data_IF_208532474503
#
_entry.id   IF_208532474503
#
_cell.length_a   1.000
_cell.length_b   1.000
_cell.length_c   1.000
_cell.angle_alpha   90.00
_cell.angle_beta   90.00
_cell.angle_gamma   90.00
#
_symmetry.space_group_name_H-M   'P 1'
#
loop_
_entity.id
_entity.type
_entity.pdbx_description
1 polymer ?
#
# COMPACT_ATOMS: atom_id res chain seq x y z
N UNK A 1 -16.41 -28.34 10.06
CA UNK A 1 -16.75 -28.17 9.37
C UNK A 1 -16.22 -27.63 7.85
N UNK A 2 -16.82 -28.21 6.81
CA UNK A 2 -15.82 -27.44 5.28
C UNK A 2 -16.03 -25.62 5.01
N UNK A 3 -15.23 -25.30 4.30
CA UNK A 3 -15.15 -24.38 3.82
C UNK A 3 -16.57 -24.32 3.10
N UNK A 4 -17.53 -22.98 3.22
CA UNK A 4 -18.64 -22.58 1.81
C UNK A 4 -17.87 -21.53 1.08
N UNK A 5 -17.49 -21.42 0.29
CA UNK A 5 -17.00 -20.05 -0.32
C UNK A 5 -18.54 -20.14 -1.31
N UNK A 6 -19.29 -20.15 -1.15
CA UNK A 6 -20.73 -19.38 -2.12
C UNK A 6 -21.70 -18.71 -1.02
N UNK A 7 -21.85 -19.05 0.26
CA UNK A 7 -21.91 -18.59 1.90
C UNK A 7 -21.17 -17.58 1.88
N UNK A 8 -20.28 -17.78 1.49
CA UNK A 8 -19.02 -16.96 1.95
C UNK A 8 -17.78 -16.98 2.62
N UNK A 9 -16.73 -16.92 2.88
CA UNK A 9 -15.62 -17.05 3.75
C UNK A 9 -14.60 -15.88 3.85
N UNK A 10 -13.76 -15.86 4.57
CA UNK A 10 -12.86 -14.82 5.10
C UNK A 10 -12.16 -15.31 4.80
N UNK A 11 -10.79 -15.30 4.15
CA UNK A 11 -9.84 -15.95 3.88
C UNK A 11 -8.54 -14.41 4.23
N UNK A 12 -7.58 -15.71 4.77
CA UNK A 12 -6.00 -14.89 5.30
C UNK A 12 -5.14 -15.31 4.49
N UNK A 13 -4.36 -14.09 3.26
CA UNK A 13 -3.52 -14.66 2.36
C UNK A 13 -2.15 -13.93 2.69
N UNK A 14 -1.03 -14.80 2.76
CA UNK A 14 0.40 -13.97 2.86
C UNK A 14 0.89 -14.15 1.24
N UNK A 15 0.48 -12.55 0.79
CA UNK A 15 0.81 -12.33 -0.35
C UNK A 15 2.17 -12.67 -0.61
N UNK A 16 2.99 -13.36 -1.44
CA UNK A 16 4.06 -13.24 -1.89
C UNK A 16 4.31 -12.33 -3.07
N UNK A 17 5.66 -11.99 -2.98
CA UNK A 17 6.93 -10.90 -3.35
C UNK A 17 6.55 -10.92 -4.77
N UNK A 18 6.27 -10.13 -5.84
CA UNK A 18 5.76 -9.71 -7.27
C UNK A 18 5.08 -10.18 -7.30
N UNK A 19 3.58 -10.68 -6.94
CA UNK A 19 2.14 -10.77 -6.72
C UNK A 19 1.47 -9.62 -6.80
N UNK A 20 0.50 -9.36 -7.65
CA UNK A 20 -0.30 -8.49 -7.58
C UNK A 20 -1.31 -8.59 -6.41
N UNK A 21 -2.21 -8.09 -5.76
CA UNK A 21 -3.31 -8.40 -5.00
C UNK A 21 -4.57 -9.16 -5.42
N UNK A 22 -4.68 -8.45 -7.29
CA UNK A 22 -5.50 -8.91 -7.85
C UNK A 22 -5.33 -10.48 -8.38
N UNK A 23 -3.57 -10.56 -8.95
CA UNK A 23 -2.93 -12.16 -8.92
C UNK A 23 -3.75 -12.79 -7.74
N UNK A 24 -3.70 -12.80 -6.71
CA UNK A 24 -4.03 -13.59 -6.06
C UNK A 24 -5.58 -13.92 -5.82
N UNK A 25 -6.58 -12.63 -5.98
CA UNK A 25 -7.63 -13.31 -6.66
C UNK A 25 -8.44 -13.95 -7.29
N UNK A 26 -7.60 -13.50 -8.55
CA UNK A 26 -7.78 -14.50 -9.91
C UNK A 26 -7.19 -15.96 -9.52
N UNK A 27 -6.00 -16.43 -8.78
CA UNK A 27 -5.82 -17.38 -8.97
C UNK A 27 -6.80 -18.28 -7.42
N UNK A 28 -7.04 -17.43 -6.70
CA UNK A 28 -7.65 -18.51 -5.56
C UNK A 28 -9.73 -18.55 -6.21
N UNK A 29 -9.85 -17.23 -6.85
CA UNK A 29 -11.51 -17.79 -7.53
C UNK A 29 -11.54 -18.72 -8.77
N UNK A 30 -9.81 -19.41 -9.56
CA UNK A 30 -9.95 -20.39 -10.47
C UNK A 30 -9.76 -21.43 -9.51
N UNK A 31 -9.14 -21.54 -8.94
CA UNK A 31 -8.57 -22.88 -7.89
C UNK A 31 -10.38 -23.34 -7.14
N UNK A 32 -11.13 -22.03 -6.61
CA UNK A 32 -12.62 -22.82 -5.93
C UNK A 32 -13.57 -23.03 -7.40
N UNK A 33 -13.82 -22.42 -8.44
CA UNK A 33 -14.00 -22.47 -9.52
C UNK A 33 -13.93 -24.15 -9.98
N UNK A 34 -12.99 -24.24 -10.13
CA UNK A 34 -12.61 -25.68 -10.34
C UNK A 34 -12.95 -26.39 -9.20
N UNK A 35 -12.75 -26.84 -8.28
CA UNK A 35 -12.79 -27.55 -6.93
C UNK A 35 -14.36 -27.87 -6.60
N UNK A 36 -15.38 -26.69 -6.89
CA UNK A 36 -16.47 -26.83 -6.51
C UNK A 36 -17.14 -27.28 -8.43
N UNK A 37 -16.69 -27.32 -9.05
CA UNK A 37 -17.25 -27.19 -10.69
C UNK A 37 -18.24 -26.79 -10.56
N UNK A 38 -18.13 -24.69 -10.52
CA UNK A 38 -19.12 -23.85 -10.49
C UNK A 38 -18.11 -22.77 -11.48
N UNK A 39 -19.34 -22.07 -12.35
CA UNK A 39 -19.31 -21.60 -13.44
C UNK A 39 -18.57 -20.13 -12.67
N UNK A 40 -19.46 -19.47 -11.81
CA UNK A 40 -19.24 -18.43 -11.16
C UNK A 40 -19.03 -18.02 -9.85
N UNK A 41 -17.61 -17.21 -9.32
CA UNK A 41 -17.56 -16.90 -7.39
C UNK A 41 -17.54 -15.64 -7.52
N UNK A 42 -18.10 -14.88 -6.96
CA UNK A 42 -17.64 -13.80 -6.07
C UNK A 42 -16.17 -13.54 -5.23
N UNK A 43 -15.31 -13.27 -5.73
CA UNK A 43 -13.82 -13.07 -4.81
C UNK A 43 -13.58 -12.00 -4.55
N UNK A 44 -13.21 -11.28 -3.90
CA UNK A 44 -12.62 -10.07 -3.64
C UNK A 44 -11.48 -9.58 -2.66
N UNK A 45 -10.34 -8.47 -2.72
CA UNK A 45 -9.71 -8.29 -1.06
C UNK A 45 -10.10 -7.18 -0.42
N UNK A 46 -9.96 -6.68 0.66
CA UNK A 46 -9.85 -6.08 1.42
C UNK A 46 -8.78 -5.28 1.49
N UNK A 47 -7.95 -4.50 0.75
CA UNK A 47 -6.78 -3.70 0.71
C UNK A 47 -6.09 -4.21 -0.26
N UNK A 48 -5.30 -3.31 -1.00
CA UNK A 48 -4.09 -3.67 -2.08
C UNK A 48 -2.33 -3.66 -1.71
N UNK A 49 -2.08 -4.46 -1.92
CA UNK A 49 -0.64 -4.58 -1.71
C UNK A 49 -0.08 -3.98 -2.69
N UNK A 50 0.87 -3.45 -2.88
CA UNK A 50 1.93 -3.35 -4.14
C UNK A 50 2.75 -4.73 -4.32
N UNK A 51 3.15 -4.61 -5.69
CA UNK A 51 3.82 -6.42 -6.25
C UNK A 51 4.29 -6.41 -5.58
N UNK A 52 5.66 -5.17 -4.69
CA UNK A 52 6.88 -5.16 -4.33
C UNK A 52 6.76 -5.41 -2.89
N UNK A 53 5.41 -5.53 -2.10
CA UNK A 53 5.06 -5.74 -0.66
C UNK A 53 4.99 -7.21 -0.81
N UNK A 54 5.11 -7.66 0.71
CA UNK A 54 4.56 -8.92 1.17
C UNK A 54 3.46 -9.28 2.14
N UNK A 55 2.91 -9.93 2.56
CA UNK A 55 2.16 -9.91 4.01
C UNK A 55 0.89 -10.15 3.37
N UNK A 56 -0.29 -9.42 4.56
CA UNK A 56 -1.54 -10.30 5.80
C UNK A 56 -2.06 -9.61 3.97
N UNK A 57 -3.27 -10.44 3.22
CA UNK A 57 -4.15 -10.01 2.19
C UNK A 57 -5.28 -10.56 2.44
N UNK A 58 -6.45 -9.85 3.38
CA UNK A 58 -7.41 -10.27 3.41
C UNK A 58 -8.45 -10.56 2.40
N UNK A 59 -9.11 -11.71 1.80
CA UNK A 59 -10.15 -12.20 0.71
C UNK A 59 -11.19 -12.28 1.11
N UNK A 60 -12.00 -12.17 0.33
CA UNK A 60 -13.42 -11.87 0.82
C UNK A 60 -13.78 -13.05 -0.41
N UNK A 61 -14.87 -14.02 -0.30
CA UNK A 61 -15.80 -14.96 -1.04
C UNK A 61 -17.64 -14.85 -0.97
N UNK A 62 -17.98 -15.12 -2.26
CA UNK A 62 -19.73 -14.99 -2.20
C UNK A 62 -20.23 -13.62 -1.39
N UNK A 63 -21.20 -14.38 -0.58
CA UNK A 63 -21.47 -13.03 0.08
C UNK A 63 -21.00 -11.95 1.03
N UNK A 64 -20.02 -12.73 1.70
CA UNK A 64 -18.60 -11.77 2.14
C UNK A 64 -18.14 -11.00 1.50
N UNK A 65 -18.13 -10.84 0.54
CA UNK A 65 -17.86 -9.70 -0.65
C UNK A 65 -18.24 -8.46 -0.47
N UNK A 66 -19.26 -8.69 -0.10
CA UNK A 66 -20.36 -6.98 0.40
C UNK A 66 -19.72 -6.66 2.13
N UNK A 67 -18.88 -7.27 2.73
CA UNK A 67 -18.23 -7.05 3.97
C UNK A 67 -16.56 -6.31 2.97
N UNK A 68 -16.68 -6.19 2.50
CA UNK A 68 -14.87 -6.13 2.16
C UNK A 68 -14.74 -4.39 2.56
N UNK A 69 -15.80 -3.43 2.63
CA UNK A 69 -15.40 -2.00 2.86
C UNK A 69 -15.36 -2.22 4.79
N UNK A 70 -16.07 -3.22 5.27
CA UNK A 70 -15.45 -3.16 6.73
C UNK A 70 -13.89 -3.72 7.08
N UNK A 71 -13.51 -4.56 6.30
CA UNK A 71 -12.12 -5.10 6.59
C UNK A 71 -11.14 -3.56 6.00
N UNK A 72 -11.67 -3.41 5.00
CA UNK A 72 -10.75 -2.06 4.58
C UNK A 72 -10.61 -0.82 5.17
N UNK A 73 -11.91 -0.66 6.13
CA UNK A 73 -11.84 0.65 6.81
C UNK A 73 -11.16 0.15 8.25
N UNK A 74 -10.11 -1.20 8.84
CA UNK A 74 -9.42 -1.23 10.12
C UNK A 74 -7.81 0.03 9.29
N UNK A 75 -7.27 -0.10 10.39
CA UNK A 75 -5.95 0.41 10.74
C UNK A 75 -5.21 -0.60 9.89
N UNK A 76 -4.19 -0.52 9.54
CA UNK A 76 -2.59 -1.60 8.96
C UNK A 76 -1.49 -1.22 9.26
N UNK A 77 -0.72 -1.89 9.88
CA UNK A 77 0.60 -2.05 10.33
C UNK A 77 1.37 -2.10 9.47
N UNK A 78 2.18 -1.82 8.29
CA UNK A 78 3.45 -2.14 7.53
C UNK A 78 5.13 -1.98 8.04
N UNK A 79 5.44 -2.50 7.97
CA UNK A 79 7.26 -2.48 8.33
C UNK A 79 7.56 -3.05 7.21
N UNK A 80 8.91 -1.96 6.96
CA UNK A 80 9.72 -1.58 5.45
C UNK A 80 10.81 -1.26 5.83
N UNK A 81 11.37 -0.99 4.68
CA UNK A 81 13.04 -0.09 4.64
C UNK A 81 12.62 0.93 3.57
N UNK A 82 13.49 2.35 3.82
CA UNK A 82 13.93 3.52 3.70
C UNK A 82 14.91 3.79 2.80
N UNK A 83 15.08 4.05 1.41
CA UNK A 83 16.59 4.56 1.33
C UNK A 83 16.38 6.20 1.34
N UNK A 84 17.40 6.89 2.16
CA UNK A 84 17.52 8.11 2.34
C UNK A 84 18.40 8.82 1.48
N UNK A 85 18.31 9.88 0.79
CA UNK A 85 19.41 10.64 -0.34
C UNK A 85 18.80 10.59 -1.62
N UNK A 86 17.74 9.26 -1.95
CA UNK A 86 17.38 9.36 -3.12
C UNK A 86 15.67 9.49 -3.34
N UNK A 87 15.23 9.51 -4.38
CA UNK A 87 13.75 9.30 -4.94
C UNK A 87 13.79 8.56 -6.31
N UNK A 88 12.51 7.74 -6.19
CA UNK A 88 12.18 6.97 -7.67
C UNK A 88 11.04 8.03 -8.48
N UNK A 89 10.50 7.53 -9.62
CA UNK A 89 9.26 8.26 -10.01
C UNK A 89 7.92 7.18 -9.63
N UNK A 90 8.22 6.12 -9.03
CA UNK A 90 7.17 5.24 -9.09
C UNK A 90 6.82 5.47 -6.92
N UNK A 91 7.90 5.81 -6.09
CA UNK A 91 8.14 6.19 -4.80
C UNK A 91 8.23 4.63 -4.20
N UNK A 92 8.70 3.58 -5.05
CA UNK A 92 9.54 2.69 -4.67
C UNK A 92 10.47 1.54 -5.34
N UNK A 93 10.74 0.87 -5.38
CA UNK A 93 12.00 0.27 -6.03
C UNK A 93 11.52 -0.47 -7.43
N UNK A 94 10.16 -0.51 -8.01
CA UNK A 94 9.57 -0.70 -9.38
C UNK A 94 10.63 0.11 -10.35
N UNK A 95 10.87 1.43 -9.87
CA UNK A 95 11.80 2.20 -10.78
C UNK A 95 13.38 2.20 -9.96
N UNK A 96 14.24 2.81 -10.86
CA UNK A 96 15.29 3.28 -10.27
C UNK A 96 15.30 4.41 -10.07
N UNK A 97 16.19 5.05 -9.08
CA UNK A 97 16.33 6.24 -8.47
C UNK A 97 16.71 7.28 -9.30
N UNK A 98 16.50 8.26 -9.78
CA UNK A 98 16.59 9.14 -10.65
C UNK A 98 16.60 10.48 -10.34
N UNK A 99 16.71 10.97 -8.97
CA UNK A 99 17.18 12.05 -8.14
C UNK A 99 18.05 11.73 -7.06
N UNK A 100 18.82 12.43 -6.84
CA UNK A 100 20.27 12.31 -5.79
C UNK A 100 20.17 13.23 -4.77
N UNK A 101 20.42 13.53 -3.67
CA UNK A 101 20.12 14.76 -2.40
C UNK A 101 21.53 14.89 -1.50
N UNK A 102 22.17 15.54 -0.91
CA UNK A 102 22.96 15.64 0.00
C UNK A 102 22.44 15.00 1.44
N UNK A 103 22.99 14.31 2.09
CA UNK A 103 22.64 13.54 2.83
C UNK A 103 23.16 14.05 4.39
N UNK A 104 24.55 14.89 3.96
CA UNK A 104 25.66 15.10 5.22
C UNK A 104 25.14 15.06 6.66
N UNK A 105 24.09 16.34 6.05
CA UNK A 105 23.59 16.98 7.54
C UNK A 105 22.14 16.14 7.91
N UNK A 106 21.72 14.68 7.25
CA UNK A 106 20.85 14.15 8.48
C UNK A 106 21.74 13.09 9.44
N UNK A 107 21.25 12.91 10.48
CA UNK A 107 21.76 12.29 11.47
C UNK A 107 20.61 11.43 12.16
N UNK A 108 20.39 10.59 12.71
CA UNK A 108 19.67 9.70 13.77
C UNK A 108 18.96 9.79 14.39
N UNK A 109 18.70 11.61 15.26
CA UNK A 109 17.99 11.99 15.85
C UNK A 109 17.23 12.97 14.89
N UNK A 110 17.38 13.49 13.85
CA UNK A 110 16.39 14.50 12.57
C UNK A 110 15.72 13.34 12.07
N UNK A 111 15.95 12.03 11.73
CA UNK A 111 15.15 11.39 11.57
C UNK A 111 14.50 10.53 12.68
N UNK A 112 14.08 10.58 13.78
CA UNK A 112 13.62 10.31 14.32
C UNK A 112 12.44 11.24 15.09
N UNK A 113 13.01 12.36 14.85
CA UNK A 113 12.42 13.71 15.14
C UNK A 113 11.16 13.73 14.08
N UNK A 114 11.45 13.66 12.72
CA UNK A 114 11.16 13.85 11.37
C UNK A 114 10.02 12.93 11.42
N UNK A 115 10.29 11.40 11.53
CA UNK A 115 9.17 10.63 11.83
C UNK A 115 7.91 10.50 13.17
N UNK A 116 8.55 11.36 13.66
CA UNK A 116 6.77 11.84 15.00
C UNK A 116 6.12 12.75 14.62
N UNK A 117 7.13 13.68 13.82
CA UNK A 117 5.90 14.48 13.31
C UNK A 117 5.23 14.42 12.15
N UNK A 118 5.28 13.22 11.51
CA UNK A 118 4.15 12.29 10.49
C UNK A 118 2.92 11.62 11.27
N UNK A 119 2.95 11.74 13.03
CA UNK A 119 2.04 11.30 13.79
C UNK A 119 1.31 12.17 13.87
N UNK A 120 -0.20 11.42 13.58
CA UNK A 120 -1.32 12.22 13.65
C UNK A 120 -2.25 12.74 12.70
N UNK A 121 -3.17 13.52 12.35
CA UNK A 121 -4.05 13.88 10.59
C UNK A 121 -2.95 14.56 10.60
N UNK A 122 -3.15 13.90 8.68
CA UNK A 122 -2.32 14.36 8.01
C UNK A 122 -3.04 14.97 6.76
N UNK A 123 -2.54 15.72 5.43
CA UNK A 123 -3.03 15.54 4.48
C UNK A 123 -1.99 14.81 3.13
N UNK A 124 -1.97 14.25 2.48
CA UNK A 124 -1.71 12.81 1.61
C UNK A 124 -2.38 13.25 0.85
N UNK A 125 -1.62 13.80 -0.89
CA UNK A 125 -1.77 13.64 -1.98
C UNK A 125 -1.60 12.54 -2.65
N UNK A 126 -2.57 11.47 -3.12
CA UNK A 126 -2.09 10.21 -3.51
C UNK A 126 -1.32 10.23 -4.73
N UNK A 127 -0.38 9.14 -4.69
CA UNK A 127 0.61 8.77 -5.99
C UNK A 127 -0.82 8.87 -7.39
N UNK A 128 -0.04 9.72 -8.59
CA UNK A 128 -0.57 9.03 -10.15
C UNK A 128 -0.48 7.82 -10.19
N UNK A 129 0.26 7.05 -9.93
CA UNK A 129 0.66 5.58 -10.00
C UNK A 129 -0.58 5.11 -9.18
N UNK A 130 -1.45 5.35 -9.04
CA UNK A 130 -2.41 4.50 -8.02
C UNK A 130 -3.60 4.19 -8.62
N UNK A 131 -4.32 3.23 -7.92
CA UNK A 131 -5.66 2.31 -7.99
C UNK A 131 -7.08 3.70 -7.93
N UNK A 132 -6.87 4.85 -7.36
CA UNK A 132 -7.62 5.81 -7.33
C UNK A 132 -8.35 5.90 -8.91
N UNK A 133 -9.50 6.03 -8.62
CA UNK A 133 -10.12 6.74 -9.88
C UNK A 133 -10.54 8.12 -9.52
N UNK A 134 -10.51 8.52 -11.62
CA UNK A 134 -10.66 10.13 -11.54
C UNK A 134 -11.47 9.68 -12.78
N UNK A 135 -12.93 9.60 -12.85
CA UNK A 135 -13.86 10.26 -13.77
C UNK A 135 -13.99 8.45 -14.46
N UNK A 136 -13.89 7.30 -13.69
CA UNK A 136 -13.97 6.20 -13.51
C UNK A 136 -12.80 5.43 -14.14
N UNK A 137 -11.74 6.16 -14.66
CA UNK A 137 -10.56 5.90 -15.00
C UNK A 137 -9.69 5.50 -14.27
N UNK A 138 -8.82 4.57 -13.60
CA UNK A 138 -7.59 4.53 -12.86
C UNK A 138 -6.57 5.11 -12.93
N UNK A 139 -5.96 6.10 -11.92
CA UNK A 139 -4.87 7.30 -12.20
C UNK A 139 -3.32 6.47 -12.66
N UNK A 140 -3.27 5.02 -12.62
CA UNK A 140 -2.26 4.30 -12.92
C UNK A 140 -2.09 4.51 -14.63
N UNK A 141 -3.58 4.17 -15.08
CA UNK A 141 -3.84 4.13 -16.62
C UNK A 141 -3.51 5.36 -17.27
N UNK A 142 -3.84 6.55 -16.90
CA UNK A 142 -4.01 7.70 -16.97
C UNK A 142 -2.37 8.27 -16.86
N UNK A 143 -1.50 8.04 -15.71
CA UNK A 143 0.00 8.38 -15.88
C UNK A 143 0.44 7.06 -17.05
N UNK A 144 0.25 6.16 -17.25
CA UNK A 144 0.79 5.42 -18.66
C UNK A 144 0.65 5.96 -19.93
N UNK A 145 -0.35 6.57 -19.93
CA UNK A 145 -0.55 7.83 -21.07
C UNK A 145 0.11 8.88 -21.33
N UNK A 146 0.87 9.18 -20.28
CA UNK A 146 1.48 10.55 -20.35
C UNK A 146 0.31 12.05 -19.42
N UNK A 147 -0.66 11.30 -19.21
CA UNK A 147 -1.50 12.25 -19.06
C UNK A 147 -1.79 13.25 -17.83
N UNK A 148 -1.71 14.53 -17.40
CA UNK A 148 -1.02 14.97 -16.19
C UNK A 148 -2.71 14.69 -15.15
N UNK A 149 -2.22 14.61 -14.20
CA UNK A 149 -4.12 14.34 -13.30
C UNK A 149 -3.46 14.69 -12.69
N UNK A 150 -4.21 16.14 -12.08
CA UNK A 150 -4.39 16.72 -10.63
C UNK A 150 -5.20 15.98 -9.59
N UNK A 151 -4.56 15.43 -8.62
CA UNK A 151 -5.36 14.55 -7.58
C UNK A 151 -5.68 15.38 -6.47
N UNK A 152 -6.71 15.14 -5.88
CA UNK A 152 -6.64 15.97 -4.30
C UNK A 152 -6.35 15.53 -3.51
N UNK A 153 -5.79 16.03 -2.57
CA UNK A 153 -5.36 15.46 -1.18
C UNK A 153 -6.43 14.84 -0.25
N UNK A 154 -6.08 14.15 0.31
CA UNK A 154 -7.06 13.22 1.79
C UNK A 154 -6.19 13.22 2.80
N UNK A 155 -7.04 12.96 3.64
CA UNK A 155 -6.79 13.09 5.18
C UNK A 155 -6.43 11.49 5.41
N UNK A 156 -5.93 11.66 6.60
CA UNK A 156 -5.25 10.17 6.59
C UNK A 156 -4.89 10.23 7.91
N UNK A 157 -4.90 9.49 8.42
CA UNK A 157 -4.28 9.46 10.09
C UNK A 157 -2.82 8.58 10.61
N UNK A 158 -1.78 8.72 10.97
CA UNK A 158 -0.80 7.76 11.43
C UNK A 158 -1.07 8.15 12.36
N UNK A 159 -1.41 6.22 13.15
CA UNK A 159 -1.48 6.47 14.74
C UNK A 159 -0.02 6.28 15.37
N UNK A 160 1.18 5.86 14.48
CA UNK A 160 2.34 5.32 14.96
C UNK A 160 3.15 5.20 13.78
N UNK A 161 4.48 6.25 13.99
CA UNK A 161 6.00 6.01 13.29
C UNK A 161 7.01 5.84 14.13
N UNK A 162 7.28 4.42 14.56
CA UNK A 162 8.16 4.18 14.87
C UNK A 162 9.49 3.66 13.64
N UNK A 163 11.04 4.28 14.07
CA UNK A 163 12.12 4.00 13.51
C UNK A 163 12.82 2.74 14.32
N UNK A 164 13.08 1.49 13.83
CA UNK A 164 13.47 0.58 14.30
C UNK A 164 14.85 0.65 13.92
N UNK A 165 15.33 1.03 12.84
CA UNK A 165 17.09 0.51 13.09
C UNK A 165 17.20 1.82 11.89
N UNK A 166 18.57 1.87 11.94
CA UNK A 166 19.65 3.16 10.89
C UNK A 166 20.54 2.11 10.45
N UNK A 167 20.53 1.94 9.95
CA UNK A 167 21.86 1.61 9.00
C UNK A 167 21.96 2.01 7.79
N UNK A 168 22.19 4.06 7.89
CA UNK A 168 22.72 4.80 6.83
C UNK A 168 23.48 4.20 5.39
N UNK A 169 23.08 4.32 4.23
CA UNK A 169 21.03 5.28 4.13
C UNK A 169 20.37 4.56 4.26
N UNK A 170 19.63 3.18 4.65
CA UNK A 170 18.61 2.34 4.97
C UNK A 170 18.34 2.84 6.35
N UNK A 171 17.16 3.24 6.53
CA UNK A 171 16.27 3.15 7.45
C UNK A 171 14.71 1.98 7.78
N UNK A 172 15.15 1.32 8.92
CA UNK A 172 14.02 0.27 8.90
C UNK A 172 12.91 0.66 9.71
N UNK A 173 11.73 0.68 9.64
CA UNK A 173 10.74 1.06 10.36
C UNK A 173 9.13 0.70 10.45
N UNK A 174 8.64 0.61 12.06
CA UNK A 174 7.08 0.54 11.48
C UNK A 174 6.23 1.84 12.08
N UNK A 175 4.67 1.18 10.57
CA UNK A 175 4.03 2.19 10.96
C UNK A 175 3.14 2.09 10.27
N UNK A 176 2.02 2.20 11.89
CA UNK A 176 0.25 2.17 11.82
C UNK A 176 -0.58 3.43 10.96
N UNK A 177 -1.52 2.85 10.28
CA UNK A 177 -2.22 4.30 9.70
C UNK A 177 -3.58 3.62 9.70
N UNK A 178 -4.14 4.63 9.66
CA UNK A 178 -6.13 4.11 8.65
C UNK A 178 -6.12 4.16 7.28
N UNK A 179 -6.88 3.57 6.56
CA UNK A 179 -7.30 3.37 5.56
C UNK A 179 -6.77 4.47 4.39
N UNK A 180 -6.66 3.93 3.24
CA UNK A 180 -6.04 4.76 2.56
C UNK A 180 -5.06 5.55 2.18
N UNK A 181 -4.39 5.44 3.21
CA UNK A 181 -2.57 6.11 3.58
C UNK A 181 -2.01 5.37 2.45
N UNK A 182 -1.22 6.02 1.45
CA UNK A 182 0.13 5.55 0.75
C UNK A 182 1.32 5.31 1.46
N UNK A 183 1.95 4.25 1.81
CA UNK A 183 3.31 3.91 2.40
C UNK A 183 4.27 4.51 1.62
N UNK A 184 4.35 4.17 0.51
CA UNK A 184 5.61 4.65 -0.31
C UNK A 184 5.82 6.28 -0.59
N UNK A 185 4.25 7.04 -0.65
CA UNK A 185 4.30 8.58 -0.88
C UNK A 185 5.00 8.84 0.57
N UNK A 186 4.30 8.07 1.95
CA UNK A 186 5.31 8.85 3.30
C UNK A 186 6.56 9.45 3.11
N UNK A 187 7.58 8.20 2.65
CA UNK A 187 8.76 9.02 2.64
C UNK A 187 9.14 10.28 1.80
N UNK A 188 8.22 10.83 0.69
CA UNK A 188 8.81 11.57 -0.43
C UNK A 188 8.62 12.93 0.61
N UNK A 189 7.28 12.96 1.94
CA UNK A 189 7.25 13.87 2.65
C UNK A 189 8.22 13.77 3.94
N UNK A 190 8.65 12.91 4.19
CA UNK A 190 9.90 12.73 5.02
C UNK A 190 10.90 14.14 4.54
N UNK A 191 11.22 13.99 3.41
CA UNK A 191 12.18 14.58 2.45
C UNK A 191 12.08 16.37 2.66
N UNK A 192 10.70 16.75 2.48
CA UNK A 192 10.28 18.19 2.16
C UNK A 192 10.23 19.09 3.52
N UNK A 193 10.47 18.14 4.67
CA UNK A 193 10.55 18.90 5.91
C UNK A 193 12.51 18.87 6.11
N UNK A 194 13.52 18.07 5.21
CA UNK A 194 14.50 18.32 5.20
C UNK A 194 15.26 19.12 4.79
N UNK A 195 14.97 20.42 4.35
CA UNK A 195 15.46 21.30 3.25
C UNK A 195 15.16 22.55 3.99
#
# INVERSE_FOLDING_TARGET
MGLDFQTGEMILIDKELNWTSFDVVSKLRNSIKKKLNIKKIKVGHAGTLDPLATGLLIICTGKMTKRINEFSGLNKTYVGKMTIGSTTPSYDLETKPNVYYPTEHINKNLIIETAKKFVGKIEQKPPVFSAVKKDGVRLYKLARKGVKVEVEKREIIIHDFLISSINFPEVEFSLTCSKGTYITVSYTHLRAHET
#
